data_IF_693418766257
#
_entry.id   IF_693418766257
#
_cell.length_a   1.000
_cell.length_b   1.000
_cell.length_c   1.000
_cell.angle_alpha   90.00
_cell.angle_beta   90.00
_cell.angle_gamma   90.00
#
_symmetry.space_group_name_H-M   'P 1'
#
loop_
_entity.id
_entity.type
_entity.pdbx_description
1 polymer ?
#
# COMPACT_ATOMS: atom_id res chain seq x y z
N UNK A 1 -22.68 38.11 73.36
CA UNK A 1 -21.75 37.86 74.32
C UNK A 1 -21.18 36.83 73.77
N UNK A 2 -19.62 36.21 74.22
CA UNK A 2 -18.39 35.57 74.05
C UNK A 2 -18.52 34.78 72.66
N UNK A 3 -17.91 34.49 71.63
CA UNK A 3 -16.35 34.21 71.50
C UNK A 3 -16.20 32.75 71.97
N UNK A 4 -15.76 31.87 71.12
CA UNK A 4 -14.29 31.43 71.37
C UNK A 4 -13.58 29.96 69.97
N UNK A 5 -13.72 29.94 68.91
CA UNK A 5 -11.81 29.16 68.85
C UNK A 5 -12.07 27.88 68.69
N UNK A 6 -11.83 27.14 67.28
CA UNK A 6 -10.67 26.90 67.16
C UNK A 6 -9.85 25.67 67.52
N UNK A 7 -9.38 24.62 67.09
CA UNK A 7 -8.40 24.44 66.24
C UNK A 7 -8.08 22.53 66.14
N UNK A 8 -8.16 21.80 64.79
CA UNK A 8 -7.06 20.87 64.50
C UNK A 8 -7.31 19.56 65.45
N UNK A 9 -7.43 18.33 65.14
CA UNK A 9 -6.44 17.29 65.12
C UNK A 9 -6.97 16.48 64.46
N UNK A 10 -5.66 15.90 63.74
CA UNK A 10 -5.14 14.84 63.11
C UNK A 10 -5.04 13.59 63.45
N UNK A 11 -5.44 12.74 62.48
CA UNK A 11 -4.78 11.04 62.74
C UNK A 11 -5.39 9.87 63.57
N UNK A 12 -6.06 9.17 63.37
CA UNK A 12 -5.83 7.69 63.75
C UNK A 12 -6.86 6.89 62.97
N UNK A 13 -7.12 6.38 62.27
CA UNK A 13 -6.62 4.51 61.79
C UNK A 13 -7.83 4.14 62.26
N UNK A 14 -8.87 3.15 61.86
CA UNK A 14 -8.48 1.52 61.28
C UNK A 14 -9.85 1.12 60.59
N UNK A 15 -8.94 0.08 59.96
CA UNK A 15 -10.21 -0.98 59.73
C UNK A 15 -11.14 -0.82 58.45
N UNK A 16 -12.10 -1.56 57.61
CA UNK A 16 -11.77 -2.99 57.41
C UNK A 16 -11.83 -3.65 56.22
N UNK A 17 -11.16 -5.03 55.72
CA UNK A 17 -11.01 -5.66 54.88
C UNK A 17 -11.72 -5.79 53.72
N UNK A 18 -11.11 -5.81 52.41
CA UNK A 18 -11.76 -6.89 51.17
C UNK A 18 -13.44 -6.78 50.60
N UNK A 19 -13.34 -6.26 49.34
CA UNK A 19 -13.06 -5.91 48.15
C UNK A 19 -13.55 -6.36 47.13
N UNK A 20 -14.36 -5.79 46.15
CA UNK A 20 -15.14 -6.44 45.35
C UNK A 20 -14.93 -5.95 43.81
N UNK A 21 -13.74 -6.24 42.64
CA UNK A 21 -13.49 -4.86 41.53
C UNK A 21 -14.49 -3.87 40.54
N UNK A 22 -13.55 -2.99 40.76
CA UNK A 22 -13.54 -2.03 40.12
C UNK A 22 -12.55 -2.12 38.61
N UNK A 23 -12.39 -2.59 37.82
CA UNK A 23 -11.80 -2.80 36.82
C UNK A 23 -11.62 -1.43 35.71
N UNK A 24 -10.61 -0.57 36.45
CA UNK A 24 -10.44 0.70 36.17
C UNK A 24 -9.09 1.19 36.01
N UNK A 25 -7.97 0.36 35.25
CA UNK A 25 -6.67 0.39 35.21
C UNK A 25 -6.49 0.88 34.35
N UNK A 26 -6.68 2.21 33.48
CA UNK A 26 -6.11 3.22 32.71
C UNK A 26 -4.84 3.19 33.26
N UNK A 27 -3.46 2.13 32.99
CA UNK A 27 -2.07 1.90 32.70
C UNK A 27 -1.90 3.14 32.12
N UNK A 28 -1.96 4.75 32.32
CA UNK A 28 -0.85 5.53 31.75
C UNK A 28 0.56 5.86 31.90
N UNK A 29 0.81 4.06 31.53
CA UNK A 29 2.22 3.93 31.82
C UNK A 29 3.03 4.89 30.66
N UNK A 30 3.68 5.75 31.40
CA UNK A 30 4.63 6.59 30.39
C UNK A 30 6.42 5.30 30.21
N UNK A 31 6.07 5.05 29.19
CA UNK A 31 6.86 3.98 28.80
C UNK A 31 8.41 4.88 28.58
N UNK A 32 9.30 5.11 29.21
CA UNK A 32 10.71 5.51 29.09
C UNK A 32 11.07 4.99 27.64
N UNK A 33 11.04 5.91 26.54
CA UNK A 33 11.37 5.24 25.42
C UNK A 33 13.34 4.30 25.16
N UNK A 34 13.28 3.37 25.83
CA UNK A 34 14.20 2.64 25.27
C UNK A 34 14.45 2.64 23.34
N UNK A 35 14.73 3.38 22.95
CA UNK A 35 14.41 3.74 21.34
C UNK A 35 14.84 2.39 20.59
N UNK A 36 14.10 1.25 20.15
CA UNK A 36 14.00 0.67 18.97
C UNK A 36 12.44 0.05 18.88
N UNK A 37 11.74 0.97 18.71
CA UNK A 37 10.15 0.79 17.79
C UNK A 37 10.59 0.86 16.96
N UNK A 38 10.63 0.05 15.04
CA UNK A 38 11.10 0.15 14.02
C UNK A 38 9.92 0.89 13.55
N UNK A 39 10.30 1.51 12.90
CA UNK A 39 9.27 2.59 12.00
C UNK A 39 8.33 1.83 11.84
N UNK A 40 6.88 1.94 12.06
CA UNK A 40 5.61 1.19 11.59
C UNK A 40 5.52 1.47 10.03
N UNK A 41 5.68 0.37 9.38
CA UNK A 41 5.55 0.22 7.52
C UNK A 41 4.14 0.56 7.15
N UNK A 42 3.89 1.82 6.31
CA UNK A 42 2.66 2.10 5.84
C UNK A 42 2.01 0.61 5.15
N UNK A 43 0.78 0.27 5.47
CA UNK A 43 -0.41 -0.45 5.41
C UNK A 43 -0.33 0.02 3.41
N UNK A 44 0.10 -0.94 2.27
CA UNK A 44 -0.03 -1.12 0.93
C UNK A 44 -1.46 -1.12 0.44
N UNK A 45 -1.95 0.32 -0.11
CA UNK A 45 -3.12 0.02 -1.06
C UNK A 45 -3.09 1.00 -1.80
N UNK A 46 -4.31 0.09 -2.82
CA UNK A 46 -4.48 0.72 -4.12
C UNK A 46 -5.34 1.98 -3.79
N UNK A 47 -4.08 3.13 -5.16
CA UNK A 47 -5.19 4.23 -5.02
C UNK A 47 -5.72 4.76 -6.65
N UNK A 48 -4.88 5.47 -7.26
CA UNK A 48 -5.79 5.66 -8.72
C UNK A 48 -5.70 4.25 -9.31
N UNK A 49 -4.82 3.31 -8.97
CA UNK A 49 -4.28 2.21 -10.64
C UNK A 49 -3.70 2.81 -11.52
N UNK A 50 -3.60 1.20 -12.02
CA UNK A 50 -2.34 1.63 -13.30
C UNK A 50 -3.52 1.84 -14.85
N UNK A 51 -3.24 2.96 -15.40
CA UNK A 51 -3.90 3.22 -16.58
C UNK A 51 -3.74 2.17 -17.77
N UNK A 52 -4.78 2.18 -18.36
CA UNK A 52 -4.89 1.20 -19.36
C UNK A 52 -4.14 1.69 -20.61
N UNK A 53 -3.15 0.34 -21.42
CA UNK A 53 -1.95 0.92 -22.09
C UNK A 53 -1.99 -0.03 -23.56
N UNK A 54 -1.12 1.18 -24.71
CA UNK A 54 -1.33 0.14 -25.79
C UNK A 54 0.16 -0.36 -26.32
N UNK A 55 0.23 -1.29 -26.94
CA UNK A 55 1.59 -1.71 -27.41
C UNK A 55 1.75 -2.52 -28.56
N UNK A 56 2.12 -1.73 -29.59
CA UNK A 56 2.36 -1.51 -31.02
C UNK A 56 3.23 -2.94 -31.44
N UNK A 57 2.99 -3.66 -32.19
CA UNK A 57 3.77 -5.18 -32.85
C UNK A 57 5.10 -4.59 -32.91
N UNK A 58 6.28 -5.40 -32.70
CA UNK A 58 7.17 -5.08 -33.18
C UNK A 58 8.15 -3.55 -32.26
N UNK A 59 7.28 -2.81 -31.20
CA UNK A 59 8.15 -1.58 -30.92
C UNK A 59 8.20 -1.76 -29.50
N UNK A 60 8.95 -1.76 -28.77
CA UNK A 60 9.55 -1.94 -27.02
C UNK A 60 8.40 -1.01 -26.81
N UNK A 61 7.25 -1.64 -25.88
CA UNK A 61 6.62 -1.37 -24.53
C UNK A 61 7.61 -1.10 -23.35
N UNK A 62 7.24 -0.20 -23.15
CA UNK A 62 7.70 0.45 -21.43
C UNK A 62 6.68 0.89 -20.72
N UNK A 63 6.02 0.34 -19.23
CA UNK A 63 5.58 1.02 -18.22
C UNK A 63 5.96 1.04 -17.58
N UNK A 64 6.19 2.17 -16.87
CA UNK A 64 6.28 2.11 -15.28
C UNK A 64 5.28 2.12 -14.74
N UNK A 65 4.70 1.53 -13.62
CA UNK A 65 3.88 1.59 -12.72
C UNK A 65 3.99 2.57 -11.94
N UNK A 66 2.89 3.64 -12.02
CA UNK A 66 2.69 4.82 -11.85
C UNK A 66 2.55 4.75 -10.24
N UNK A 67 3.60 5.94 -9.50
CA UNK A 67 4.02 6.00 -8.18
C UNK A 67 2.61 6.67 -7.22
N UNK A 68 1.54 6.75 -8.07
CA UNK A 68 0.43 7.51 -7.29
C UNK A 68 -0.93 5.79 -7.54
N UNK A 69 -0.67 5.01 -8.36
CA UNK A 69 -1.54 3.66 -9.00
C UNK A 69 -1.68 3.35 -7.59
N UNK A 70 -0.52 2.94 -6.18
CA UNK A 70 -0.10 2.49 -4.88
C UNK A 70 -0.02 3.12 -3.73
N UNK A 71 -0.03 3.41 -2.71
CA UNK A 71 0.30 4.32 -1.40
C UNK A 71 0.40 3.24 0.10
N UNK A 72 1.47 3.53 0.74
CA UNK A 72 2.11 3.09 1.45
C UNK A 72 3.71 2.40 1.26
N UNK A 73 4.47 1.75 1.76
CA UNK A 73 5.70 1.34 1.89
C UNK A 73 5.76 -0.24 0.72
N UNK A 74 6.06 -0.04 -0.05
CA UNK A 74 6.37 -1.16 -1.09
C UNK A 74 7.77 -1.89 -1.78
N UNK A 75 7.76 -2.98 -1.17
CA UNK A 75 8.81 -3.54 -1.24
C UNK A 75 9.49 -4.13 -2.56
N UNK A 76 8.34 -4.75 -3.36
CA UNK A 76 8.42 -5.11 -4.66
C UNK A 76 7.35 -5.58 -5.26
N UNK A 77 7.56 -5.24 -6.77
CA UNK A 77 6.44 -5.57 -7.86
C UNK A 77 5.77 -6.78 -8.03
N UNK A 78 4.92 -7.54 -8.55
CA UNK A 78 4.79 -8.70 -8.99
C UNK A 78 3.61 -8.53 -10.41
N UNK A 79 3.79 -8.92 -11.43
CA UNK A 79 2.82 -9.70 -12.33
C UNK A 79 2.54 -10.18 -12.55
N UNK A 80 1.23 -10.47 -13.03
CA UNK A 80 0.48 -11.92 -13.63
C UNK A 80 -0.76 -11.53 -14.86
N UNK A 81 -0.32 -12.35 -15.74
CA UNK A 81 -1.56 -12.43 -16.85
C UNK A 81 -3.06 -12.90 -15.85
N UNK A 82 -4.18 -12.91 -16.94
CA UNK A 82 -5.40 -13.04 -16.74
C UNK A 82 -5.33 -14.66 -15.57
N UNK A 83 -6.11 -14.00 -14.66
CA UNK A 83 -6.23 -15.26 -13.66
C UNK A 83 -5.39 -16.00 -12.99
N UNK A 84 -4.30 -14.99 -13.17
CA UNK A 84 -2.71 -15.57 -12.33
C UNK A 84 -2.02 -16.42 -13.62
N UNK A 85 -2.62 -16.07 -14.78
CA UNK A 85 -1.27 -17.44 -15.63
C UNK A 85 -0.35 -16.39 -15.47
N UNK A 86 1.15 -16.89 -16.05
CA UNK A 86 1.87 -16.47 -16.23
C UNK A 86 2.01 -15.11 -16.95
N UNK A 87 2.93 -14.18 -17.31
CA UNK A 87 2.54 -13.18 -18.13
C UNK A 87 2.96 -13.86 -19.86
N UNK A 88 2.37 -13.15 -20.61
CA UNK A 88 2.91 -13.32 -22.24
C UNK A 88 4.49 -13.37 -22.34
N UNK A 89 4.80 -14.16 -23.08
CA UNK A 89 6.28 -14.41 -23.11
C UNK A 89 6.98 -13.25 -23.76
N UNK A 90 6.71 -12.03 -24.57
CA UNK A 90 6.89 -10.93 -24.38
C UNK A 90 7.34 -9.72 -23.74
N UNK A 91 6.55 -9.96 -23.13
CA UNK A 91 6.62 -9.04 -21.53
C UNK A 91 7.30 -9.25 -20.11
N UNK A 92 8.06 -8.79 -19.59
CA UNK A 92 8.81 -9.06 -18.38
C UNK A 92 8.53 -7.47 -17.23
N UNK A 93 8.21 -7.74 -15.97
CA UNK A 93 8.88 -7.00 -15.00
C UNK A 93 10.30 -6.92 -14.35
N UNK A 94 10.54 -6.06 -14.38
CA UNK A 94 11.28 -5.52 -13.06
C UNK A 94 10.51 -5.88 -11.73
N UNK A 95 10.71 -6.36 -10.69
CA UNK A 95 9.84 -6.69 -9.49
C UNK A 95 10.58 -5.01 -8.43
N UNK A 96 11.78 -4.98 -8.53
CA UNK A 96 12.41 -3.73 -7.54
C UNK A 96 12.30 -2.40 -8.80
N UNK A 97 12.25 -2.25 -9.45
CA UNK A 97 11.90 -1.14 -10.49
C UNK A 97 10.61 -0.38 -10.70
N UNK A 98 10.19 -1.95 -10.56
CA UNK A 98 8.29 -1.74 -11.36
C UNK A 98 7.91 -0.86 -12.74
N UNK A 99 9.00 -1.52 -13.27
CA UNK A 99 9.07 -1.26 -14.66
C UNK A 99 8.57 -2.69 -15.38
N UNK A 100 7.17 -2.64 -16.69
CA UNK A 100 7.16 -3.68 -17.00
C UNK A 100 7.70 -3.50 -18.41
N UNK A 101 8.38 -4.08 -19.28
CA UNK A 101 8.75 -4.21 -20.61
C UNK A 101 8.57 -5.31 -21.51
N UNK A 102 8.43 -5.07 -22.99
CA UNK A 102 8.36 -6.28 -24.10
C UNK A 102 8.82 -5.42 -25.15
N UNK A 103 8.32 -6.65 -26.38
CA UNK A 103 7.82 -6.69 -27.73
C UNK A 103 7.23 -7.44 -27.94
N UNK A 104 6.05 -7.07 -28.28
CA UNK A 104 4.39 -7.69 -28.79
C UNK A 104 4.86 -8.11 -30.35
N UNK A 105 4.67 -9.15 -30.36
CA UNK A 105 4.71 -10.08 -31.89
C UNK A 105 3.26 -9.89 -32.49
N UNK A 106 3.39 -10.36 -33.50
CA UNK A 106 1.81 -10.51 -34.50
C UNK A 106 1.20 -11.54 -33.75
N UNK A 107 1.67 -12.44 -33.20
CA UNK A 107 0.66 -13.15 -32.46
C UNK A 107 0.01 -12.84 -31.32
N UNK A 108 0.50 -11.55 -30.57
CA UNK A 108 -0.48 -11.40 -29.48
C UNK A 108 -0.82 -10.28 -29.36
N UNK A 109 -1.43 -10.07 -30.59
CA UNK A 109 -2.38 -8.86 -31.03
C UNK A 109 -4.12 -9.38 -30.48
N UNK A 110 -4.26 -8.38 -30.10
CA UNK A 110 -5.59 -8.25 -28.77
C UNK A 110 -4.95 -7.96 -27.69
N UNK A 111 -6.74 -8.10 -26.91
CA UNK A 111 -7.02 -7.22 -25.69
C UNK A 111 -6.33 -8.46 -24.60
N UNK A 112 -5.55 -8.23 -23.42
CA UNK A 112 -4.87 -9.07 -22.24
C UNK A 112 -5.25 -8.29 -21.13
N UNK A 113 -5.50 -8.56 -19.86
CA UNK A 113 -6.08 -8.13 -18.58
C UNK A 113 -4.27 -8.80 -17.84
N UNK A 114 -3.25 -7.76 -17.12
CA UNK A 114 -2.24 -7.41 -16.42
C UNK A 114 -2.50 -7.25 -14.87
N UNK A 115 -2.67 -8.04 -14.16
CA UNK A 115 -2.88 -8.07 -12.60
C UNK A 115 -1.50 -7.21 -11.90
N UNK A 116 -1.21 -6.50 -11.78
CA UNK A 116 -0.35 -6.21 -10.96
C UNK A 116 -0.33 -5.94 -8.97
N UNK A 117 0.56 -6.78 -8.49
CA UNK A 117 0.46 -6.79 -7.19
C UNK A 117 1.33 -5.96 -6.33
N UNK A 118 1.69 -4.59 -6.03
CA UNK A 118 2.40 -4.16 -4.76
C UNK A 118 2.35 -4.75 -3.54
N UNK A 119 3.56 -5.18 -2.97
CA UNK A 119 4.06 -6.04 -2.17
C UNK A 119 4.61 -5.13 -1.30
N UNK A 120 4.22 -5.32 0.26
CA UNK A 120 5.51 -4.62 1.29
C UNK A 120 5.09 -5.01 2.41
N UNK A 121 4.29 -4.66 3.59
CA UNK A 121 4.00 -5.44 4.88
C UNK A 121 2.60 -6.03 4.63
N UNK A 122 1.62 -5.01 3.82
CA UNK A 122 0.75 -5.80 3.36
C UNK A 122 0.37 -6.19 1.69
N UNK A 123 -0.22 -6.23 1.25
CA UNK A 123 -0.24 -6.45 -0.62
C UNK A 123 -1.67 -5.70 -0.64
N UNK A 124 -1.49 -4.75 -2.23
CA UNK A 124 -2.79 -4.02 -2.85
C UNK A 124 -2.51 -4.66 -4.57
N UNK A 125 -3.33 -4.77 -4.87
CA UNK A 125 -3.27 -5.41 -6.61
C UNK A 125 -4.59 -4.24 -7.14
N UNK A 126 -4.07 -4.25 -8.05
CA UNK A 126 -4.63 -3.45 -9.45
C UNK A 126 -4.44 -4.31 -10.65
N UNK A 127 -5.72 -4.42 -11.84
CA UNK A 127 -5.92 -4.40 -12.98
C UNK A 127 -6.06 -3.74 -14.00
N UNK A 128 -5.05 -3.87 -15.09
CA UNK A 128 -5.06 -2.81 -16.26
C UNK A 128 -5.44 -3.65 -17.22
N UNK A 129 -5.72 -3.04 -18.72
CA UNK A 129 -5.73 -3.92 -20.11
C UNK A 129 -4.64 -3.01 -20.64
N UNK A 130 -4.33 -3.82 -21.71
CA UNK A 130 -3.08 -3.89 -22.40
C UNK A 130 -3.47 -4.34 -23.76
N UNK A 131 -3.62 -3.45 -24.72
CA UNK A 131 -4.12 -3.60 -26.08
C UNK A 131 -2.70 -3.99 -27.05
N UNK A 132 -2.74 -5.16 -27.48
CA UNK A 132 -1.68 -5.04 -28.66
C UNK A 132 -2.26 -4.55 -29.80
N UNK A 133 -1.84 -3.72 -30.62
CA UNK A 133 -1.90 -3.14 -32.21
C UNK A 133 -1.04 -3.40 -32.69
N UNK A 134 -1.52 -3.64 -34.49
CA UNK A 134 -0.36 -3.22 -35.24
C UNK A 134 0.09 -1.84 -35.75
N UNK A 135 -0.63 -0.69 -35.55
CA UNK A 135 -0.64 0.25 -35.84
C UNK A 135 -0.52 1.49 -34.42
N UNK A 136 1.07 1.92 -34.36
CA UNK A 136 0.83 2.65 -33.55
C UNK A 136 0.56 4.00 -34.02
N UNK A 137 -0.59 4.16 -32.84
CA UNK A 137 -1.61 5.13 -32.92
C UNK A 137 -0.87 6.95 -32.99
N UNK A 138 0.48 6.81 -32.62
CA UNK A 138 0.96 8.19 -32.82
C UNK A 138 1.71 8.58 -33.61
N UNK A 139 1.94 7.49 -34.66
CA UNK A 139 2.29 7.62 -35.73
C UNK A 139 1.46 8.20 -36.99
N UNK A 140 -0.08 8.15 -36.66
CA UNK A 140 -1.11 8.83 -37.17
C UNK A 140 -1.38 10.36 -37.17
N UNK A 141 -0.54 11.11 -36.34
CA UNK A 141 -0.71 11.94 -35.78
C UNK A 141 0.04 13.19 -36.65
N UNK A 142 1.56 11.97 -37.08
CA UNK A 142 2.44 12.73 -37.91
C UNK A 142 2.57 12.89 -39.96
N UNK A 143 1.58 12.32 -39.74
CA UNK A 143 1.09 11.98 -41.12
C UNK A 143 0.04 13.48 -41.91
N UNK A 144 -0.77 14.18 -40.92
CA UNK A 144 -1.54 15.54 -41.28
C UNK A 144 -1.16 17.09 -40.56
N UNK A 145 0.39 16.76 -40.46
CA UNK A 145 0.84 17.96 -40.77
C UNK A 145 1.61 18.74 -41.42
#
# INVERSE_FOLDING_TARGET
MAAATLLLVFITFISLSTGLALKEEEDFGFVAANENVPPSKSPVQRLWGIPDSLAPVGRLFQLNIPRDAFKGDIDHYQAQGPKGSPLPSWLVLDPVSGVLEGVPGPRDIGETYITVRAVGHDSAKDVFSLEVTRTDPSLLSTLVS
#
